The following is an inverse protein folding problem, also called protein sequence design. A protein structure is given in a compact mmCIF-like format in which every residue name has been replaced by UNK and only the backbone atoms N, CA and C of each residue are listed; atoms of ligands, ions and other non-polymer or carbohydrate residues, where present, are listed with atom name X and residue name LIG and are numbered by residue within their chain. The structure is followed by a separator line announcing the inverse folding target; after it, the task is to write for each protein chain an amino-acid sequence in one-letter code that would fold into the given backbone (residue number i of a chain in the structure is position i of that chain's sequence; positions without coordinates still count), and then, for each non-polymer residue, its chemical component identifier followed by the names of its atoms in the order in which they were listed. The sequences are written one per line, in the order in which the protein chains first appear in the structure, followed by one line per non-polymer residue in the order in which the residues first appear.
data_IF_416801300278
#
_entry.id   IF_416801300278
#
_cell.length_a   1.000
_cell.length_b   1.000
_cell.length_c   1.000
_cell.angle_alpha   90.00
_cell.angle_beta   90.00
_cell.angle_gamma   90.00
#
_symmetry.space_group_name_H-M   'P 1'
#
loop_
_entity.id
_entity.type
_entity.pdbx_description
1 polymer ?
#
# COMPACT_ATOMS: atom_id res chain seq x y z
N UNK A 1 15.59 25.24 -13.39
CA UNK A 1 14.66 25.23 -12.19
C UNK A 1 13.44 25.27 -12.78
N UNK A 2 12.87 24.23 -12.07
CA UNK A 2 11.01 24.04 -12.14
C UNK A 2 10.76 23.60 -10.87
N UNK A 3 9.56 24.13 -10.38
CA UNK A 3 8.81 24.09 -8.61
C UNK A 3 7.95 22.84 -8.70
N UNK A 4 8.80 21.63 -9.30
CA UNK A 4 7.92 20.54 -8.94
C UNK A 4 8.53 19.75 -7.75
N UNK A 5 9.49 20.24 -7.17
CA UNK A 5 10.16 19.27 -5.84
C UNK A 5 8.71 18.87 -4.52
N UNK A 6 8.74 17.91 -4.95
CA UNK A 6 8.09 17.18 -3.16
C UNK A 6 7.47 17.70 -2.55
N UNK A 7 5.93 17.72 -3.53
CA UNK A 7 4.53 17.61 -2.65
C UNK A 7 4.19 16.07 -1.86
N UNK A 8 4.46 15.66 -0.77
CA UNK A 8 4.65 14.48 -0.76
C UNK A 8 3.43 14.22 0.23
N UNK A 9 2.28 13.40 -0.65
CA UNK A 9 0.89 13.56 0.11
C UNK A 9 1.24 12.09 1.28
N UNK A 10 0.11 12.32 2.16
CA UNK A 10 0.01 11.35 3.02
C UNK A 10 -0.61 10.39 2.80
N UNK A 11 -0.08 9.18 1.96
CA UNK A 11 -1.63 8.53 1.20
C UNK A 11 -1.52 7.31 1.98
N UNK A 12 -0.80 6.79 3.64
CA UNK A 12 -1.52 5.85 4.67
C UNK A 12 -1.68 6.25 5.41
N UNK A 13 -2.23 5.76 6.73
CA UNK A 13 -2.64 6.32 7.78
C UNK A 13 -1.45 6.43 8.63
N UNK A 14 -1.19 7.54 9.53
CA UNK A 14 -0.19 7.86 10.42
C UNK A 14 -0.30 7.27 11.45
N UNK A 15 -1.67 6.02 11.43
CA UNK A 15 -1.45 4.78 12.40
C UNK A 15 -0.10 3.72 12.34
N UNK A 16 -0.20 3.53 11.08
CA UNK A 16 0.69 2.75 10.30
C UNK A 16 2.25 3.05 10.60
N UNK A 17 2.66 3.91 10.94
CA UNK A 17 4.32 4.47 11.66
C UNK A 17 4.34 3.26 13.06
N UNK A 18 4.69 2.39 12.79
CA UNK A 18 5.58 1.58 14.30
C UNK A 18 6.72 1.86 14.45
N UNK A 19 7.24 2.79 15.57
CA UNK A 19 8.70 2.90 15.49
C UNK A 19 9.41 1.41 15.55
N UNK A 20 10.88 1.89 14.87
CA UNK A 20 11.96 0.64 14.87
C UNK A 20 11.86 -0.18 16.87
N UNK A 21 12.42 -1.54 16.88
CA UNK A 21 12.73 -2.18 17.64
C UNK A 21 14.04 -1.20 18.17
N UNK A 22 14.65 -0.98 17.67
CA UNK A 22 15.88 0.17 18.45
C UNK A 22 15.42 0.75 19.02
N UNK A 23 14.75 2.02 18.66
CA UNK A 23 14.07 3.25 19.42
C UNK A 23 13.18 3.05 20.52
N UNK A 24 12.87 1.52 20.03
CA UNK A 24 11.46 1.57 21.43
C UNK A 24 12.44 0.80 22.45
N UNK A 25 13.50 -0.23 22.44
CA UNK A 25 14.48 -0.65 23.33
C UNK A 25 15.20 0.51 23.85
N UNK A 26 15.58 1.81 23.55
CA UNK A 26 16.14 3.22 24.05
C UNK A 26 15.36 3.45 24.62
N UNK A 27 13.78 3.71 24.20
CA UNK A 27 12.93 4.81 24.56
C UNK A 27 12.66 3.86 26.75
N UNK A 28 12.56 2.39 26.31
CA UNK A 28 12.10 1.91 27.18
C UNK A 28 13.22 1.71 28.30
N UNK A 29 14.43 1.57 28.14
CA UNK A 29 15.63 2.12 28.23
C UNK A 29 15.81 3.05 29.82
N UNK A 30 15.04 4.64 28.55
CA UNK A 30 15.30 5.79 28.99
C UNK A 30 14.53 5.51 30.18
N UNK A 31 13.29 5.31 29.80
CA UNK A 31 11.99 5.37 31.11
C UNK A 31 12.34 4.61 32.41
N UNK A 32 13.00 3.68 32.10
CA UNK A 32 13.80 2.89 33.97
C UNK A 32 14.77 3.30 34.33
N UNK A 33 15.85 4.07 33.60
CA UNK A 33 16.59 5.13 33.63
C UNK A 33 16.11 6.30 34.45
N UNK A 34 14.94 6.68 33.95
CA UNK A 34 14.25 8.15 34.62
C UNK A 34 13.17 7.55 36.00
N UNK A 35 12.50 6.50 35.77
CA UNK A 35 12.12 5.62 37.10
C UNK A 35 12.42 5.69 37.89
N UNK A 36 14.46 5.08 37.99
CA UNK A 36 14.54 5.09 38.68
C UNK A 36 15.40 6.23 40.15
N UNK A 37 16.11 7.41 38.68
CA UNK A 37 16.58 8.68 39.05
C UNK A 37 15.36 9.26 39.70
N UNK A 38 13.93 9.05 39.15
CA UNK A 38 13.16 9.73 40.43
C UNK A 38 12.60 8.53 41.72
N UNK A 39 13.19 7.60 42.00
CA UNK A 39 13.43 6.84 43.09
C UNK A 39 14.52 6.99 44.17
N UNK A 40 15.62 7.18 43.19
CA UNK A 40 17.09 7.34 44.09
C UNK A 40 17.41 9.12 44.04
N UNK A 41 17.25 9.37 44.93
CA UNK A 41 17.88 10.83 45.73
C UNK A 41 19.58 10.84 45.64
N UNK A 42 19.97 10.22 44.35
CA UNK A 42 21.78 10.37 44.57
C UNK A 42 22.15 9.46 43.73
N UNK A 43 23.04 10.31 42.20
CA UNK A 43 23.81 9.24 41.76
C UNK A 43 23.20 8.99 40.23
N UNK A 44 23.93 8.95 39.46
CA UNK A 44 23.76 8.62 37.77
C UNK A 44 22.58 6.97 37.81
N UNK A 45 21.90 6.94 37.47
CA UNK A 45 20.93 5.31 37.58
C UNK A 45 21.45 5.05 36.79
N UNK A 46 22.16 4.08 36.95
CA UNK A 46 22.53 2.61 36.26
C UNK A 46 21.83 1.57 35.88
N UNK A 47 21.53 0.75 35.34
CA UNK A 47 21.00 -0.71 34.71
C UNK A 47 21.57 -1.62 34.93
N UNK A 48 21.08 -2.28 36.11
CA UNK A 48 21.82 -3.99 36.15
C UNK A 48 21.33 -4.50 34.85
N UNK A 49 22.33 -5.23 34.58
CA UNK A 49 21.95 -6.25 33.41
C UNK A 49 20.81 -7.24 33.30
N UNK A 50 20.01 -7.95 34.40
CA UNK A 50 18.45 -7.87 34.26
C UNK A 50 17.35 -7.16 34.22
N UNK A 51 17.52 -5.45 34.84
CA UNK A 51 16.85 -4.45 34.77
C UNK A 51 17.71 -4.34 32.38
N UNK A 52 18.26 -3.95 32.12
CA UNK A 52 18.73 -4.14 31.01
C UNK A 52 17.49 -5.27 30.49
N UNK A 53 17.66 -6.36 30.29
CA UNK A 53 17.55 -7.41 29.94
C UNK A 53 15.91 -7.01 29.60
N UNK A 54 15.22 -7.53 31.02
CA UNK A 54 13.62 -6.89 30.80
C UNK A 54 13.18 -5.98 29.81
N UNK A 55 14.12 -4.63 29.88
CA UNK A 55 13.93 -3.37 29.25
C UNK A 55 13.39 -4.17 27.75
N UNK A 56 14.56 -4.70 27.40
CA UNK A 56 14.82 -5.70 25.85
C UNK A 56 13.45 -6.28 25.92
N UNK A 57 13.15 -7.00 26.52
CA UNK A 57 12.14 -7.96 26.40
C UNK A 57 10.86 -7.72 26.50
N UNK A 58 10.49 -6.01 27.01
CA UNK A 58 8.99 -5.26 27.53
C UNK A 58 9.24 -4.61 25.79
N UNK A 59 10.17 -4.07 25.25
CA UNK A 59 10.42 -3.62 23.66
C UNK A 59 9.81 -4.77 22.90
N UNK A 60 10.30 -5.68 22.71
CA UNK A 60 9.93 -6.65 22.06
C UNK A 60 8.46 -7.19 21.82
N UNK A 61 7.98 -6.87 23.26
CA UNK A 61 6.84 -7.71 23.00
C UNK A 61 5.75 -6.53 22.77
N UNK A 62 5.95 -5.29 23.61
CA UNK A 62 5.46 -4.18 22.55
C UNK A 62 5.47 -3.80 21.05
N UNK A 63 6.63 -3.91 20.62
CA UNK A 63 6.62 -3.79 19.17
C UNK A 63 5.26 -5.51 18.33
N UNK A 64 5.96 -6.06 18.76
CA UNK A 64 4.79 -6.83 18.61
C UNK A 64 3.64 -7.06 18.47
N UNK A 65 3.32 -6.47 19.45
CA UNK A 65 1.72 -5.97 20.34
C UNK A 65 1.29 -4.71 18.80
N UNK A 66 1.92 -3.72 18.67
CA UNK A 66 1.65 -2.54 18.18
C UNK A 66 1.74 -3.26 16.50
N UNK A 67 2.67 -4.44 16.01
CA UNK A 67 2.25 -4.67 14.54
C UNK A 67 1.18 -6.04 14.59
N UNK A 68 0.69 -5.80 15.69
CA UNK A 68 -0.66 -6.68 15.60
C UNK A 68 -1.78 -6.25 15.16
N UNK A 69 -1.60 -4.90 15.57
CA UNK A 69 -2.66 -4.24 16.45
C UNK A 69 -2.96 -3.23 14.68
N UNK A 70 -1.81 -3.04 14.06
CA UNK A 70 -1.90 -2.16 12.51
C UNK A 70 -1.78 -2.89 11.61
N UNK A 71 -1.83 -4.73 11.82
CA UNK A 71 -2.26 -5.49 10.94
C UNK A 71 -0.73 -5.58 9.91
N UNK A 72 0.09 -5.41 10.61
CA UNK A 72 1.40 -5.45 9.68
C UNK A 72 2.44 -6.62 9.87
N UNK A 73 1.72 -7.36 10.78
CA UNK A 73 2.08 -8.82 11.73
C UNK A 73 2.64 -9.60 10.46
N UNK A 74 1.37 -10.06 9.49
CA UNK A 74 1.66 -10.48 8.26
C UNK A 74 2.45 -10.38 7.33
N UNK A 75 3.55 -9.17 7.16
CA UNK A 75 3.86 -8.75 6.18
C UNK A 75 5.46 -9.19 6.19
N UNK A 76 6.30 -9.54 5.39
CA UNK A 76 7.33 -9.67 5.46
C UNK A 76 8.64 -8.38 6.25
N UNK A 77 9.55 -8.11 6.61
CA UNK A 77 10.30 -7.68 7.46
C UNK A 77 10.60 -6.18 6.62
N UNK A 78 10.87 -6.31 5.54
CA UNK A 78 11.59 -5.61 4.04
C UNK A 78 10.10 -4.41 3.75
N UNK A 79 8.89 -5.03 3.50
CA UNK A 79 7.60 -5.24 3.52
C UNK A 79 7.52 -3.68 4.85
N UNK A 80 7.50 -4.30 5.69
CA UNK A 80 6.94 -3.54 7.24
C UNK A 80 7.23 -2.41 6.92
N UNK A 81 9.29 -1.95 6.74
CA UNK A 81 10.02 -0.93 6.60
C UNK A 81 9.71 -0.05 5.84
N UNK A 82 9.20 -0.54 4.64
CA UNK A 82 8.62 0.04 3.45
C UNK A 82 7.20 1.48 3.66
N UNK A 83 6.45 0.17 4.44
CA UNK A 83 4.78 0.78 4.88
C UNK A 83 5.18 1.90 5.89
N UNK A 84 6.29 1.73 6.82
CA UNK A 84 6.23 2.83 7.75
C UNK A 84 6.89 3.67 7.87
N UNK A 85 7.99 3.64 6.79
CA UNK A 85 8.64 5.07 5.74
C UNK A 85 7.86 5.81 4.97
N UNK A 86 7.18 5.38 4.82
CA UNK A 86 5.96 6.20 3.44
C UNK A 86 4.55 6.40 4.19
N UNK A 87 4.60 5.58 5.84
CA UNK A 87 3.25 6.51 6.24
C UNK A 87 4.19 7.79 7.07
N UNK A 88 5.30 7.68 7.45
CA UNK A 88 6.14 8.74 7.99
C UNK A 88 6.50 9.73 6.96
N UNK A 89 7.09 9.51 5.95
CA UNK A 89 7.50 10.67 5.15
C UNK A 89 6.61 10.95 4.22
N UNK A 90 5.31 10.03 3.10
CA UNK A 90 4.32 10.15 2.56
C UNK A 90 4.83 9.76 1.27
N UNK A 91 4.10 9.84 0.27
CA UNK A 91 4.15 9.18 -1.05
C UNK A 91 3.95 10.51 -2.40
N UNK A 92 5.18 10.35 -3.24
CA UNK A 92 5.04 11.23 -4.39
C UNK A 92 3.74 10.10 -4.73
N UNK A 93 2.84 11.16 -5.94
CA UNK A 93 1.76 10.75 -6.71
C UNK A 93 2.84 10.52 -8.35
N UNK A 94 2.48 9.71 -8.78
CA UNK A 94 2.92 9.18 -10.85
C UNK A 94 1.83 9.33 -10.65
N UNK A 95 1.55 10.03 -12.30
CA UNK A 95 0.41 10.43 -13.60
C UNK A 95 0.44 12.03 -13.92
N UNK A 96 -0.68 12.22 -14.60
CA UNK A 96 -0.64 13.62 -15.20
C UNK A 96 -0.98 15.12 -14.61
N UNK A 97 0.13 15.85 -14.68
CA UNK A 97 0.01 16.44 -13.65
C UNK A 97 -0.85 18.07 -13.96
N UNK A 98 -0.85 18.41 -15.49
CA UNK A 98 -1.29 19.25 -16.97
C UNK A 98 -2.65 18.82 -17.02
N UNK A 99 -3.52 19.51 -17.21
CA UNK A 99 -4.74 19.20 -18.24
C UNK A 99 -4.11 18.42 -19.67
N UNK A 100 -2.73 19.16 -20.56
CA UNK A 100 -2.74 18.66 -21.85
C UNK A 100 -2.03 17.24 -21.55
N UNK A 101 -0.89 16.93 -20.30
CA UNK A 101 -0.89 15.69 -19.95
C UNK A 101 -2.22 14.84 -19.60
N UNK A 102 -3.47 15.53 -19.33
CA UNK A 102 -4.31 14.04 -19.15
C UNK A 102 -5.11 13.94 -20.55
N UNK A 103 -5.22 14.43 -21.48
CA UNK A 103 -5.37 14.77 -22.61
C UNK A 103 -4.61 13.98 -23.59
N UNK A 104 -3.11 13.83 -23.08
CA UNK A 104 -2.33 12.86 -23.80
C UNK A 104 -2.64 11.52 -23.50
N UNK A 105 -2.36 11.26 -22.31
CA UNK A 105 -2.73 10.28 -21.59
C UNK A 105 -4.50 9.38 -21.82
N UNK A 106 -4.85 10.26 -21.87
CA UNK A 106 -6.43 9.87 -22.64
C UNK A 106 -6.66 9.78 -24.20
N UNK A 107 -5.71 10.51 -24.54
CA UNK A 107 -5.46 9.65 -26.56
C UNK A 107 -4.43 8.30 -26.41
N UNK A 108 -4.08 8.40 -25.70
CA UNK A 108 -2.94 7.04 -25.94
C UNK A 108 -3.94 5.52 -25.19
N UNK A 109 -4.13 6.16 -24.51
CA UNK A 109 -5.72 4.76 -23.80
C UNK A 109 -6.48 4.91 -24.93
N UNK A 110 -7.21 5.74 -25.90
CA UNK A 110 -7.70 5.65 -26.41
C UNK A 110 -7.48 4.77 -27.81
N UNK A 111 -6.12 5.07 -27.97
CA UNK A 111 -5.46 4.63 -29.29
C UNK A 111 -5.88 2.80 -29.35
N UNK A 112 -5.24 2.66 -28.34
CA UNK A 112 -4.72 1.13 -27.96
C UNK A 112 -6.28 0.70 -27.41
N UNK A 113 -7.07 1.29 -26.93
CA UNK A 113 -8.40 0.72 -26.33
C UNK A 113 -9.41 1.16 -26.93
N UNK A 114 -10.01 1.29 -28.32
CA UNK A 114 -11.13 2.50 -28.66
C UNK A 114 -12.48 1.79 -28.31
N UNK A 115 -12.43 0.13 -28.06
CA UNK A 115 -13.92 -0.59 -27.83
C UNK A 115 -13.98 -0.14 -26.16
N UNK A 116 -13.27 0.68 -24.87
CA UNK A 116 -13.10 1.02 -23.82
C UNK A 116 -13.21 3.21 -24.10
N UNK A 117 -13.93 3.07 -25.15
CA UNK A 117 -13.82 4.42 -25.24
C UNK A 117 -14.54 5.42 -23.94
N UNK A 118 -16.07 4.68 -23.47
CA UNK A 118 -16.34 5.52 -22.60
C UNK A 118 -15.92 5.29 -21.19
N UNK A 119 -15.19 4.30 -21.06
CA UNK A 119 -14.34 4.18 -19.55
C UNK A 119 -13.06 4.94 -19.49
N UNK A 120 -12.22 5.25 -20.96
CA UNK A 120 -11.28 6.23 -20.65
C UNK A 120 -11.85 7.44 -20.66
N UNK A 121 -12.70 7.95 -21.10
CA UNK A 121 -13.63 9.19 -21.32
C UNK A 121 -13.81 9.44 -19.70
N UNK A 122 -14.49 8.55 -19.10
CA UNK A 122 -14.87 8.53 -17.39
C UNK A 122 -13.53 9.23 -16.63
N UNK A 123 -12.22 8.02 -16.38
CA UNK A 123 -11.22 8.70 -16.47
C UNK A 123 -10.59 9.44 -16.38
N UNK A 124 -10.63 10.29 -17.78
CA UNK A 124 -10.18 11.50 -18.34
C UNK A 124 -10.89 12.63 -17.69
N UNK A 125 -11.99 12.99 -17.61
CA UNK A 125 -13.03 13.70 -16.64
C UNK A 125 -12.46 13.70 -15.56
N UNK A 126 -12.24 12.65 -14.83
CA UNK A 126 -11.67 12.62 -13.08
C UNK A 126 -10.51 13.57 -12.88
N UNK A 127 -9.69 12.84 -13.80
CA UNK A 127 -8.46 13.27 -13.78
C UNK A 127 -8.57 15.46 -14.34
N UNK A 128 -9.03 15.84 -15.07
CA UNK A 128 -9.58 17.18 -15.59
C UNK A 128 -10.18 17.67 -13.95
N UNK A 129 -11.37 16.90 -13.71
CA UNK A 129 -11.52 17.94 -12.18
C UNK A 129 -10.49 17.60 -10.92
N UNK A 130 -10.17 17.00 -10.61
CA UNK A 130 -8.96 16.63 -9.71
C UNK A 130 -7.57 17.62 -9.94
N UNK A 131 -7.02 17.98 -11.24
CA UNK A 131 -6.21 18.90 -11.98
C UNK A 131 -6.81 20.37 -11.21
N UNK A 132 -8.00 20.53 -12.28
CA UNK A 132 -8.28 21.89 -11.66
C UNK A 132 -8.58 22.56 -10.45
N UNK A 133 -8.19 21.37 -9.44
CA UNK A 133 -8.70 21.42 -7.50
C UNK A 133 -7.05 21.59 -7.32
N UNK A 134 -5.92 21.59 -8.21
CA UNK A 134 -4.47 21.72 -8.05
C UNK A 134 -3.64 20.39 -7.00
N UNK A 135 -4.81 19.39 -7.63
CA UNK A 135 -4.34 17.71 -7.67
C UNK A 135 -3.24 17.35 -8.41
N UNK A 136 -2.82 16.28 -8.44
CA UNK A 136 -1.86 15.90 -9.15
C UNK A 136 -2.01 14.11 -9.18
N UNK A 137 -1.28 13.31 -10.34
CA UNK A 137 -1.43 11.95 -10.90
C UNK A 137 -2.52 11.53 -10.88
N UNK A 138 -2.75 10.14 -11.31
CA UNK A 138 -4.25 9.35 -11.24
C UNK A 138 -4.89 9.21 -9.57
N UNK A 139 -5.80 9.69 -9.84
CA UNK A 139 -7.06 9.74 -8.55
C UNK A 139 -8.17 9.67 -9.15
N UNK A 140 -8.35 8.11 -9.27
CA UNK A 140 -9.88 7.39 -9.47
C UNK A 140 -10.57 6.79 -8.58
N UNK A 141 -11.66 6.95 -8.56
CA UNK A 141 -12.21 5.84 -7.63
C UNK A 141 -12.01 4.35 -8.28
N UNK A 142 -12.12 3.57 -6.92
CA UNK A 142 -12.43 1.99 -7.43
C UNK A 142 -13.66 2.00 -8.63
N UNK A 143 -13.21 1.71 -9.70
CA UNK A 143 -13.82 1.21 -10.67
C UNK A 143 -13.72 -0.06 -10.99
N UNK A 144 -15.79 -0.81 -11.70
CA UNK A 144 -15.73 -2.17 -11.75
C UNK A 144 -15.76 -2.26 -13.38
N UNK A 145 -15.15 -2.93 -13.54
CA UNK A 145 -15.19 -3.19 -15.47
C UNK A 145 -15.94 -4.30 -15.78
N UNK A 146 -17.35 -3.71 -16.14
CA UNK A 146 -18.07 -5.02 -16.32
C UNK A 146 -18.23 -5.12 -17.92
N UNK A 147 -18.00 -6.23 -18.43
CA UNK A 147 -18.64 -6.75 -19.49
C UNK A 147 -18.21 -8.25 -19.90
N UNK A 148 -18.15 -8.87 -21.27
CA UNK A 148 -18.45 -10.02 -21.25
C UNK A 148 -16.91 -10.91 -21.07
N UNK A 149 -16.40 -12.10 -20.71
CA UNK A 149 -15.29 -12.68 -20.71
C UNK A 149 -14.73 -12.64 -22.35
N UNK A 150 -13.35 -11.94 -21.86
CA UNK A 150 -12.45 -11.71 -23.47
C UNK A 150 -12.63 -10.97 -23.42
N UNK A 151 -13.39 -9.61 -23.47
CA UNK A 151 -13.04 -8.52 -24.27
C UNK A 151 -12.15 -7.22 -23.77
N UNK A 152 -11.07 -7.92 -23.18
CA UNK A 152 -9.19 -6.82 -22.66
C UNK A 152 -9.86 -6.07 -21.71
N UNK A 153 -10.65 -7.08 -20.73
CA UNK A 153 -10.52 -5.99 -19.20
C UNK A 153 -9.41 -6.00 -18.16
N UNK A 154 -8.79 -7.12 -18.51
CA UNK A 154 -7.43 -6.99 -17.47
C UNK A 154 -6.53 -6.68 -18.41
N UNK A 155 -6.28 -6.32 -20.06
CA UNK A 155 -5.30 -5.96 -20.41
C UNK A 155 -5.29 -4.56 -20.82
N UNK A 156 -6.54 -3.58 -20.29
CA UNK A 156 -6.90 -2.17 -20.40
C UNK A 156 -6.18 -1.98 -18.76
N UNK A 157 -6.78 -2.79 -17.82
CA UNK A 157 -6.46 -2.16 -16.71
C UNK A 157 -4.97 -2.63 -16.52
N UNK A 158 -4.12 -3.12 -17.22
CA UNK A 158 -2.40 -3.47 -17.12
C UNK A 158 -2.13 -1.58 -18.19
N UNK A 159 -2.97 -1.89 -19.02
CA UNK A 159 -2.08 -1.21 -19.92
C UNK A 159 -2.36 0.84 -19.38
N UNK A 160 -3.54 1.00 -18.18
CA UNK A 160 -4.24 1.95 -17.38
C UNK A 160 -3.31 2.17 -16.37
N UNK A 161 -2.40 1.20 -15.88
CA UNK A 161 -1.33 1.57 -14.92
C UNK A 161 0.06 1.60 -15.42
N UNK A 162 0.52 1.32 -16.28
CA UNK A 162 1.60 1.54 -17.51
C UNK A 162 2.30 2.81 -17.36
N UNK A 163 0.61 3.55 -18.06
CA UNK A 163 0.76 4.81 -18.80
C UNK A 163 0.32 6.01 -17.57
N UNK A 164 -0.14 5.32 -16.18
CA UNK A 164 0.17 6.37 -15.59
C UNK A 164 1.22 6.33 -14.88
N UNK A 165 2.36 5.38 -14.97
CA UNK A 165 3.45 5.08 -14.32
C UNK A 165 3.01 3.78 -12.99
N UNK A 166 2.34 3.53 -13.17
CA UNK A 166 1.40 3.03 -11.55
C UNK A 166 1.63 1.22 -11.53
N UNK A 167 2.02 0.77 -10.67
CA UNK A 167 2.49 -0.61 -10.15
C UNK A 167 0.95 -1.56 -10.15
N UNK A 168 0.70 -2.39 -10.76
CA UNK A 168 -0.35 -3.85 -11.57
C UNK A 168 -0.28 -4.44 -10.62
N UNK A 169 -1.35 -5.03 -10.12
CA UNK A 169 -1.06 -5.98 -9.43
C UNK A 169 -2.78 -6.65 -9.80
N UNK A 170 -2.60 -8.34 -10.13
CA UNK A 170 -4.00 -8.78 -10.90
C UNK A 170 -4.52 -9.98 -9.19
N UNK A 171 -5.61 -9.66 -8.71
CA UNK A 171 -5.51 -10.33 -7.81
C UNK A 171 -7.24 -11.32 -8.56
N UNK A 172 -7.50 -12.44 -8.10
CA UNK A 172 -8.18 -13.26 -8.88
C UNK A 172 -9.06 -13.35 -7.29
N UNK A 173 -10.38 -12.98 -7.40
CA UNK A 173 -11.76 -13.39 -6.60
C UNK A 173 -11.60 -14.64 -6.25
N UNK A 174 -11.57 -15.44 -7.18
CA UNK A 174 -12.14 -17.31 -7.41
C UNK A 174 -11.34 -18.12 -6.50
N UNK A 175 -9.99 -17.57 -6.02
CA UNK A 175 -9.09 -18.90 -5.38
C UNK A 175 -9.58 -18.85 -3.74
N UNK A 176 -10.01 -17.89 -3.33
CA UNK A 176 -10.36 -17.52 -1.77
C UNK A 176 -11.20 -18.57 -1.01
N UNK A 177 -11.88 -18.76 -1.24
CA UNK A 177 -12.83 -19.87 -0.88
C UNK A 177 -12.50 -21.51 -0.76
N UNK A 178 -11.66 -21.38 0.06
CA UNK A 178 -11.48 -23.34 0.53
C UNK A 178 -12.27 -22.78 2.12
N UNK A 179 -13.53 -23.17 1.97
CA UNK A 179 -14.05 -24.09 2.63
C UNK A 179 -13.71 -25.39 3.04
N UNK A 180 -13.34 -25.35 4.59
CA UNK A 180 -12.69 -27.03 4.86
C UNK A 180 -13.75 -27.96 4.55
N UNK A 181 -13.64 -28.44 3.88
CA UNK A 181 -14.89 -29.77 3.41
C UNK A 181 -14.47 -30.85 4.42
N UNK A 182 -15.44 -31.24 4.83
CA UNK A 182 -15.53 -33.03 5.80
C UNK A 182 -16.63 -33.18 5.29
N UNK A 183 -16.26 -34.31 4.25
CA UNK A 183 -16.28 -35.74 4.00
C UNK A 183 -16.81 -36.22 2.98
N UNK A 184 -16.30 -37.43 2.35
CA UNK A 184 -16.88 -38.65 1.89
C UNK A 184 -17.12 -38.53 0.59
N UNK A 185 -16.79 -38.84 -0.27
CA UNK A 185 -17.12 -40.17 -1.42
C UNK A 185 -17.88 -39.21 -2.39
N UNK A 186 -17.96 -39.28 -3.57
CA UNK A 186 -17.93 -39.63 -4.53
C UNK A 186 -17.73 -39.49 -6.50
N UNK A 187 -17.13 -39.94 -7.15
CA UNK A 187 -16.55 -39.71 -8.20
C UNK A 187 -17.86 -39.45 -9.17
N UNK A 188 -17.90 -38.38 -9.97
CA UNK A 188 -18.50 -38.08 -11.49
C UNK A 188 -17.43 -37.62 -12.15
N UNK A 189 -16.82 -37.19 -13.51
CA UNK A 189 -16.26 -36.77 -14.60
C UNK A 189 -17.12 -35.44 -14.99
N UNK A 190 -16.25 -34.41 -15.45
CA UNK A 190 -16.51 -33.56 -16.70
C UNK A 190 -17.76 -32.90 -16.81
N UNK A 191 -17.43 -31.17 -16.56
CA UNK A 191 -18.42 -30.20 -16.94
C UNK A 191 -17.41 -28.99 -17.02
N UNK A 192 -17.34 -28.39 -18.15
CA UNK A 192 -17.31 -27.16 -18.89
C UNK A 192 -17.69 -26.05 -17.98
N UNK A 193 -16.99 -26.04 -17.09
CA UNK A 193 -17.37 -24.49 -15.94
C UNK A 193 -16.90 -22.96 -16.43
N UNK A 194 -17.63 -21.96 -16.91
CA UNK A 194 -17.11 -20.97 -17.44
C UNK A 194 -16.87 -20.22 -15.98
N UNK A 195 -15.61 -19.70 -15.53
CA UNK A 195 -15.44 -18.64 -14.59
C UNK A 195 -15.60 -17.60 -15.27
N UNK A 196 -16.23 -17.04 -14.35
CA UNK A 196 -16.64 -15.10 -13.90
C UNK A 196 -15.43 -14.76 -13.34
N UNK A 197 -14.35 -14.16 -14.17
CA UNK A 197 -13.47 -13.62 -13.29
C UNK A 197 -13.65 -12.34 -13.00
N UNK A 198 -14.15 -12.14 -11.70
CA UNK A 198 -14.04 -10.81 -11.09
C UNK A 198 -12.68 -10.07 -10.71
N UNK A 199 -12.03 -9.39 -11.72
CA UNK A 199 -10.90 -8.96 -11.57
C UNK A 199 -10.94 -7.87 -10.84
N UNK A 200 -10.16 -7.62 -9.51
CA UNK A 200 -9.93 -6.45 -8.80
C UNK A 200 -8.59 -5.73 -9.00
N UNK A 201 -8.39 -4.82 -9.54
CA UNK A 201 -7.13 -4.22 -9.74
C UNK A 201 -6.95 -3.12 -8.30
N UNK A 202 -5.73 -3.78 -7.58
CA UNK A 202 -5.25 -2.75 -6.58
C UNK A 202 -3.81 -1.75 -7.16
N UNK A 203 -4.01 -0.35 -7.39
CA UNK A 203 -2.87 0.31 -7.31
C UNK A 203 -1.83 0.03 -6.24
N UNK A 204 -0.78 0.17 -6.43
CA UNK A 204 0.41 0.04 -4.66
C UNK A 204 1.68 0.68 -5.26
N UNK A 205 1.91 1.88 -4.42
CA UNK A 205 2.84 2.81 -4.82
C UNK A 205 4.14 1.94 -5.01
N UNK A 206 5.09 2.57 -6.02
CA UNK A 206 6.84 2.09 -6.07
C UNK A 206 7.94 3.06 -5.74
N UNK A 207 8.87 2.50 -4.93
CA UNK A 207 10.09 3.31 -4.77
C UNK A 207 10.86 4.00 -5.87
N UNK A 208 11.01 5.10 -5.77
CA UNK A 208 11.87 5.43 -6.09
C UNK A 208 13.68 5.05 -5.76
N UNK A 209 13.85 4.52 -6.57
CA UNK A 209 15.28 4.39 -6.43
C UNK A 209 16.04 5.29 -7.18
N UNK A 210 17.03 5.99 -6.14
CA UNK A 210 18.23 6.69 -6.35
C UNK A 210 18.89 5.85 -6.48
N UNK A 211 20.08 5.92 -7.44
CA UNK A 211 21.43 5.33 -7.87
C UNK A 211 22.49 5.48 -8.48
N UNK A 212 23.18 6.65 -8.76
CA UNK A 212 24.51 6.14 -9.73
C UNK A 212 24.81 7.50 -10.52
#
# INVERSE_FOLDING_TARGET
MDKLQTRRFAVLSPDLNVPQLQDMERDFKNAWIRMKGNLLSGGAPKLAYREEKKAKDLAADAHSRRLRQVGLSALAKEARAQVTALARAGAALSGPSTRDEVYQFAADLHAESPWMRGVSAWIMHQMLVHVDVGGCGLTVLPVILAGPPGIGKSHYARRLAELAGAPSRLIDVGSGSRVPDHRDGERLEHGSGGYSCRDQLVFTGRKSGDGG
#
